data_IF_004676380718
#
_entry.id   IF_004676380718
#
_cell.length_a   1.000
_cell.length_b   1.000
_cell.length_c   1.000
_cell.angle_alpha   90.00
_cell.angle_beta   90.00
_cell.angle_gamma   90.00
#
_symmetry.space_group_name_H-M   'P 1'
#
loop_
_entity.id
_entity.type
_entity.pdbx_description
1 polymer ?
#
# COMPACT_ATOMS: atom_id res chain seq x y z
N UNK A 1 -26.15 26.32 -5.53
CA UNK A 1 -25.99 25.79 -3.97
C UNK A 1 -24.91 26.15 -3.36
N UNK A 2 -24.18 27.17 -2.97
CA UNK A 2 -22.85 27.16 -2.49
C UNK A 2 -22.92 25.76 -1.20
N UNK A 3 -21.61 25.42 -1.80
CA UNK A 3 -21.04 24.55 -0.77
C UNK A 3 -20.85 24.77 0.55
N UNK A 4 -21.17 24.79 1.54
CA UNK A 4 -21.39 25.26 3.10
C UNK A 4 -19.91 24.69 3.35
N UNK A 5 -18.85 24.55 3.12
CA UNK A 5 -17.07 24.45 3.83
C UNK A 5 -17.78 23.91 5.14
N UNK A 6 -17.26 22.57 5.45
CA UNK A 6 -17.43 22.27 6.82
C UNK A 6 -16.47 22.42 7.82
N UNK A 7 -15.35 22.30 7.35
CA UNK A 7 -14.34 23.29 7.91
C UNK A 7 -13.96 24.31 6.82
N UNK A 8 -13.13 25.66 7.53
CA UNK A 8 -12.97 26.73 7.73
C UNK A 8 -11.06 26.52 6.62
N UNK A 9 -10.84 25.91 6.52
CA UNK A 9 -9.33 25.60 5.77
C UNK A 9 -8.68 27.07 5.79
N UNK A 10 -7.63 26.85 5.92
CA UNK A 10 -6.49 28.40 5.06
C UNK A 10 -6.09 27.77 3.81
N UNK A 11 -5.70 28.77 3.01
CA UNK A 11 -5.45 29.01 1.91
C UNK A 11 -4.53 28.05 1.50
N UNK A 12 -3.40 27.97 1.95
CA UNK A 12 -2.04 27.01 1.94
C UNK A 12 -2.60 25.44 1.79
N UNK A 13 -4.02 25.11 2.75
CA UNK A 13 -4.70 23.95 2.44
C UNK A 13 -5.41 23.67 1.05
N UNK A 14 -4.90 24.92 0.22
CA UNK A 14 -6.19 24.45 -0.82
C UNK A 14 -4.82 24.76 -1.87
N UNK A 15 -3.67 25.34 -2.21
CA UNK A 15 -2.52 25.37 -2.66
C UNK A 15 -2.02 24.37 -2.91
N UNK A 16 -1.69 23.68 -1.84
CA UNK A 16 -1.10 21.91 -1.80
C UNK A 16 -2.17 20.60 -2.48
N UNK A 17 -3.41 21.26 -2.46
CA UNK A 17 -4.76 20.27 -2.71
C UNK A 17 -4.54 19.43 -3.93
N UNK A 18 -4.07 20.65 -5.24
CA UNK A 18 -3.73 20.02 -6.28
C UNK A 18 -2.70 19.10 -6.48
N UNK A 19 -1.34 19.11 -5.91
CA UNK A 19 -0.59 18.35 -5.64
C UNK A 19 -0.69 17.11 -5.55
N UNK A 20 -1.73 17.03 -4.20
CA UNK A 20 -2.23 16.07 -3.48
C UNK A 20 -3.40 15.31 -4.41
N UNK A 21 -3.94 15.77 -5.22
CA UNK A 21 -5.13 15.26 -6.10
C UNK A 21 -4.15 14.42 -7.36
N UNK A 22 -3.32 14.72 -7.36
CA UNK A 22 -2.29 14.05 -8.02
C UNK A 22 -1.58 13.13 -8.10
N UNK A 23 -0.97 13.22 -7.08
CA UNK A 23 -0.31 12.22 -6.12
C UNK A 23 -1.75 10.67 -5.34
N UNK A 24 -2.52 11.17 -4.58
CA UNK A 24 -2.77 10.22 -3.92
C UNK A 24 -3.68 9.00 -4.94
N UNK A 25 -4.06 8.95 -6.47
CA UNK A 25 -4.39 7.99 -6.86
C UNK A 25 -3.59 7.11 -7.12
N UNK A 26 -2.44 7.47 -7.90
CA UNK A 26 -1.41 6.82 -8.05
C UNK A 26 -0.29 5.51 -6.80
N UNK A 27 -0.21 6.43 -5.45
CA UNK A 27 0.09 5.64 -4.32
C UNK A 27 -1.05 4.76 -3.75
N UNK A 28 -2.05 5.24 -4.02
CA UNK A 28 -3.32 3.70 -3.58
C UNK A 28 -2.82 2.70 -4.53
N UNK A 29 -3.32 3.23 -5.88
CA UNK A 29 -3.12 2.28 -7.16
C UNK A 29 -1.44 1.08 -7.07
N UNK A 30 -0.50 1.67 -6.83
CA UNK A 30 0.35 0.87 -6.36
C UNK A 30 0.62 0.23 -5.23
N UNK A 31 0.11 0.65 -3.54
CA UNK A 31 -0.29 -0.05 -2.94
C UNK A 31 -1.16 -0.98 -2.79
N UNK A 32 -2.04 -1.13 -3.19
CA UNK A 32 -3.29 -1.87 -3.95
C UNK A 32 -2.51 -2.83 -4.62
N UNK A 33 -1.84 -2.79 -5.80
CA UNK A 33 -1.06 -3.57 -6.98
C UNK A 33 -0.52 -4.22 -6.41
N UNK A 34 0.51 -3.72 -5.14
CA UNK A 34 1.31 -5.01 -4.62
C UNK A 34 0.65 -5.69 -3.37
N UNK A 35 -0.37 -5.38 -2.75
CA UNK A 35 -0.72 -6.27 -2.34
C UNK A 35 -1.90 -7.81 -3.10
N UNK A 36 -1.99 -7.38 -4.21
CA UNK A 36 -2.62 -8.49 -4.89
C UNK A 36 -1.81 -8.82 -5.49
N UNK A 37 -0.34 -8.95 -6.05
CA UNK A 37 0.48 -9.49 -6.92
C UNK A 37 0.85 -10.22 -5.77
N UNK A 38 1.56 -9.82 -4.29
CA UNK A 38 2.01 -10.26 -3.36
C UNK A 38 0.74 -11.72 -2.65
N UNK A 39 -0.55 -11.47 -2.85
CA UNK A 39 -1.12 -12.73 -2.76
C UNK A 39 -1.67 -13.35 -3.24
N UNK A 40 -1.68 -12.83 -4.95
CA UNK A 40 -1.27 -14.18 -5.88
C UNK A 40 -0.21 -15.03 -5.64
N UNK A 41 0.96 -14.04 -5.63
CA UNK A 41 1.99 -15.19 -5.86
C UNK A 41 2.58 -15.88 -4.75
N UNK A 42 1.94 -15.80 -3.49
CA UNK A 42 2.69 -16.46 -2.23
C UNK A 42 1.15 -17.43 -2.20
N UNK A 43 -0.04 -17.13 -2.81
CA UNK A 43 -0.92 -18.08 -2.89
C UNK A 43 -0.43 -19.27 -3.66
N UNK A 44 0.31 -19.06 -4.97
CA UNK A 44 0.59 -19.80 -6.03
C UNK A 44 1.75 -21.13 -5.14
N UNK A 45 2.60 -20.03 -4.63
CA UNK A 45 3.85 -20.58 -3.82
C UNK A 45 3.21 -21.74 -2.70
N UNK A 46 2.47 -21.26 -1.71
CA UNK A 46 2.34 -21.91 -0.42
C UNK A 46 0.83 -22.56 0.12
N UNK A 47 -0.15 -21.54 -1.29
CA UNK A 47 -1.65 -22.47 -0.83
C UNK A 47 -2.04 -21.53 -0.47
N UNK A 48 -3.60 -21.34 -0.68
CA UNK A 48 -4.34 -20.33 -0.44
C UNK A 48 -4.56 -20.45 1.29
N UNK A 49 -4.09 -21.13 2.15
CA UNK A 49 -4.13 -20.74 3.47
C UNK A 49 -2.51 -20.45 4.14
N UNK A 50 -1.74 -20.33 2.85
CA UNK A 50 -0.42 -19.44 3.26
C UNK A 50 -0.42 -18.34 4.41
N UNK A 51 -1.20 -17.42 4.90
CA UNK A 51 -1.38 -16.68 5.22
C UNK A 51 -1.35 -16.84 7.14
N UNK A 52 -2.23 -18.26 7.11
CA UNK A 52 -2.23 -19.01 8.35
C UNK A 52 -0.95 -19.50 8.87
N UNK A 53 -0.44 -20.85 7.54
CA UNK A 53 0.61 -21.35 7.97
C UNK A 53 1.85 -21.43 7.43
N UNK A 54 2.15 -20.02 6.79
CA UNK A 54 3.30 -19.59 6.79
C UNK A 54 3.27 -18.49 7.29
N UNK A 55 2.96 -17.18 6.86
CA UNK A 55 3.30 -16.20 7.31
C UNK A 55 3.21 -15.94 8.52
N UNK A 56 2.28 -16.74 9.43
CA UNK A 56 1.71 -16.33 11.10
C UNK A 56 3.15 -16.90 11.36
N UNK A 57 3.72 -18.05 11.44
CA UNK A 57 4.96 -18.35 12.53
C UNK A 57 6.22 -17.79 11.74
N UNK A 58 6.08 -16.86 10.95
CA UNK A 58 7.24 -16.01 10.38
C UNK A 58 7.13 -14.93 10.65
N UNK A 59 6.20 -13.80 10.78
CA UNK A 59 5.25 -12.27 10.68
C UNK A 59 4.25 -12.19 11.33
N UNK A 60 4.68 -12.92 13.02
CA UNK A 60 3.68 -13.14 13.73
C UNK A 60 2.90 -11.30 14.26
N UNK A 61 3.96 -10.48 14.18
CA UNK A 61 3.33 -9.39 14.54
C UNK A 61 2.54 -8.55 12.93
N UNK A 62 2.92 -9.04 11.65
CA UNK A 62 1.68 -8.87 11.01
C UNK A 62 0.60 -9.51 11.04
N UNK A 63 0.51 -10.40 10.99
CA UNK A 63 -0.49 -11.20 11.53
C UNK A 63 -1.61 -11.19 12.28
N UNK A 64 -1.25 -10.70 13.66
CA UNK A 64 -1.63 -10.34 14.67
C UNK A 64 -2.05 -8.49 14.42
N UNK A 65 -1.80 -7.55 13.38
CA UNK A 65 -1.75 -6.68 12.95
C UNK A 65 -3.22 -6.69 12.35
N UNK A 66 -3.31 -7.64 11.29
CA UNK A 66 -4.26 -7.94 10.30
C UNK A 66 -5.76 -8.07 10.95
N UNK A 67 -5.18 -9.20 12.25
CA UNK A 67 -6.48 -10.14 12.89
C UNK A 67 -6.91 -8.72 13.07
N UNK A 68 -6.14 -7.96 13.92
CA UNK A 68 -6.87 -7.24 15.10
C UNK A 68 -7.81 -5.71 13.99
N UNK A 69 -7.11 -5.33 12.62
CA UNK A 69 -8.02 -4.80 11.60
C UNK A 69 -9.48 -5.47 11.11
N UNK A 70 -9.34 -6.73 11.04
CA UNK A 70 -10.63 -7.39 11.16
C UNK A 70 -11.41 -8.07 11.90
N UNK A 71 -10.78 -7.61 12.89
CA UNK A 71 -12.25 -7.80 14.70
C UNK A 71 -12.81 -6.33 14.23
N UNK A 72 -11.84 -4.76 13.93
CA UNK A 72 -12.34 -3.80 14.24
C UNK A 72 -13.31 -3.54 12.86
N UNK A 73 -12.97 -4.11 11.83
CA UNK A 73 -13.83 -4.28 10.51
C UNK A 73 -15.09 -5.24 10.96
N UNK A 74 -15.09 -5.72 11.35
CA UNK A 74 -16.38 -6.90 11.45
C UNK A 74 -17.23 -6.07 13.03
N UNK A 75 -16.73 -5.37 13.67
CA UNK A 75 -17.78 -4.71 14.78
C UNK A 75 -18.04 -3.12 14.10
N UNK A 76 -18.19 -2.80 12.84
CA UNK A 76 -18.44 -1.89 11.85
C UNK A 76 -18.80 -2.33 10.60
N UNK A 77 -19.93 -3.12 10.71
CA UNK A 77 -21.20 -3.47 9.65
C UNK A 77 -21.40 -2.98 8.44
N UNK A 78 -21.43 -1.59 8.32
CA UNK A 78 -21.93 -0.25 7.99
C UNK A 78 -20.83 -0.05 7.10
N UNK A 79 -19.63 -0.61 7.05
CA UNK A 79 -18.47 0.28 6.63
C UNK A 79 -17.41 -0.36 6.31
N UNK A 80 -16.97 -0.80 5.17
CA UNK A 80 -15.68 -1.56 4.74
C UNK A 80 -16.24 -2.90 3.73
N UNK A 81 -17.63 -3.43 3.89
CA UNK A 81 -17.64 -4.15 2.75
C UNK A 81 -17.36 -3.70 1.24
N UNK A 82 -16.78 -4.51 0.54
CA UNK A 82 -16.10 -4.23 -0.81
C UNK A 82 -17.21 -5.04 -1.70
N UNK A 83 -17.96 -4.35 -2.34
CA UNK A 83 -18.91 -4.87 -3.68
C UNK A 83 -18.35 -5.68 -5.02
N UNK A 84 -16.54 -5.61 -4.86
CA UNK A 84 -16.40 -5.88 -5.82
C UNK A 84 -15.25 -7.01 -5.87
N UNK A 85 -14.58 -7.16 -4.71
CA UNK A 85 -13.59 -8.86 -4.44
C UNK A 85 -14.17 -8.30 -2.67
N UNK A 86 -13.79 -9.95 -2.06
CA UNK A 86 -13.72 -10.70 -0.47
C UNK A 86 -12.17 -9.47 -0.05
N UNK A 87 -12.79 -9.25 0.84
CA UNK A 87 -11.25 -8.60 2.05
C UNK A 87 -11.09 -9.66 2.32
N UNK A 88 -10.04 -9.88 2.04
CA UNK A 88 -8.76 -10.71 2.48
C UNK A 88 -7.17 -10.41 3.54
N UNK A 89 -6.86 -11.12 4.37
CA UNK A 89 -6.05 -10.44 5.62
C UNK A 89 -4.41 -9.27 4.92
N UNK A 90 -4.53 -9.64 3.81
CA UNK A 90 -3.08 -8.95 3.05
C UNK A 90 -3.82 -8.04 2.51
N UNK A 91 -5.26 -7.37 2.50
CA UNK A 91 -5.46 -6.04 2.20
C UNK A 91 -5.84 -4.98 3.40
N UNK A 92 -5.70 -5.89 4.62
CA UNK A 92 -5.57 -4.86 5.84
C UNK A 92 -3.96 -4.82 6.79
N UNK A 93 -2.90 -5.03 6.31
CA UNK A 93 -2.24 -4.58 6.33
C UNK A 93 -1.19 -3.46 5.67
N UNK A 94 -0.70 -2.62 6.21
CA UNK A 94 -0.15 -1.14 6.02
C UNK A 94 0.90 -1.54 4.76
N UNK A 95 1.48 -0.35 4.15
CA UNK A 95 2.34 -0.61 2.67
C UNK A 95 3.57 -0.96 3.49
N UNK A 96 4.13 -0.62 4.90
CA UNK A 96 5.28 -0.99 5.85
C UNK A 96 4.99 -2.56 5.71
N UNK A 97 3.99 -2.57 6.22
CA UNK A 97 3.72 -4.66 6.39
C UNK A 97 4.12 -5.59 5.08
N UNK A 98 3.79 -4.80 4.27
CA UNK A 98 3.87 -5.33 2.80
C UNK A 98 5.21 -5.29 2.51
N UNK A 99 6.39 -4.21 3.14
CA UNK A 99 7.93 -4.47 2.74
C UNK A 99 8.08 -5.67 3.92
N UNK A 100 8.04 -5.93 4.88
CA UNK A 100 8.24 -7.13 5.75
C UNK A 100 7.90 -8.50 5.51
N UNK A 101 6.82 -8.38 4.49
CA UNK A 101 6.56 -9.36 4.02
C UNK A 101 7.69 -9.90 3.14
N UNK A 102 7.81 -8.90 1.88
CA UNK A 102 8.75 -9.05 1.03
C UNK A 102 10.27 -9.47 1.49
N UNK A 103 10.01 -8.90 2.27
CA UNK A 103 11.78 -9.25 3.14
C UNK A 103 11.50 -10.68 3.85
N UNK A 104 10.43 -11.23 4.28
CA UNK A 104 10.37 -12.33 5.22
C UNK A 104 10.38 -13.73 3.81
N UNK A 105 9.69 -13.32 3.14
CA UNK A 105 10.45 -13.99 1.48
C UNK A 105 11.05 -14.08 0.53
N UNK A 106 11.84 -13.31 1.38
CA UNK A 106 13.10 -12.92 0.02
C UNK A 106 13.49 -13.90 -1.25
N UNK A 107 13.66 -14.86 -0.25
CA UNK A 107 14.20 -16.35 -1.29
C UNK A 107 12.95 -16.64 -2.40
N UNK A 108 11.84 -16.06 -2.09
CA UNK A 108 10.51 -16.22 -3.05
C UNK A 108 10.51 -15.42 -4.19
N UNK A 109 10.80 -14.24 -3.25
CA UNK A 109 10.03 -12.89 -4.41
C UNK A 109 11.65 -12.75 -5.08
N UNK A 110 12.75 -12.61 -5.28
CA UNK A 110 14.08 -12.57 -5.70
C UNK A 110 14.64 -13.63 -6.22
N UNK A 111 14.70 -13.60 -7.22
CA UNK A 111 14.51 -11.94 -8.65
C UNK A 111 12.64 -12.82 -8.78
N UNK A 112 11.98 -13.12 -8.70
CA UNK A 112 10.78 -13.92 -9.17
C UNK A 112 9.78 -12.77 -9.66
N UNK A 113 9.59 -11.38 -8.63
CA UNK A 113 8.90 -10.51 -8.35
C UNK A 113 9.70 -9.01 -8.63
N UNK A 114 10.96 -9.11 -8.06
CA UNK A 114 11.61 -7.95 -7.87
C UNK A 114 13.18 -8.61 -8.33
N UNK A 115 13.94 -7.37 -9.07
CA UNK A 115 15.45 -7.91 -9.53
C UNK A 115 16.48 -8.36 -8.30
N UNK A 116 16.19 -7.54 -7.37
CA UNK A 116 17.09 -7.34 -5.88
C UNK A 116 16.19 -6.48 -4.78
N UNK A 117 16.31 -6.96 -3.29
CA UNK A 117 16.39 -6.57 -2.20
C UNK A 117 16.64 -5.23 -2.26
N UNK A 118 17.32 -4.76 -2.65
CA UNK A 118 18.17 -3.14 -2.91
C UNK A 118 17.24 -2.13 -4.07
N UNK A 119 16.94 -2.73 -4.88
CA UNK A 119 15.85 -2.42 -5.67
C UNK A 119 14.82 -1.87 -5.21
N UNK A 120 13.97 -3.19 -4.71
CA UNK A 120 12.78 -3.07 -4.02
C UNK A 120 12.65 -2.02 -3.01
N UNK A 121 13.63 -2.07 -1.81
CA UNK A 121 13.96 -1.47 -0.72
C UNK A 121 14.08 0.12 -1.06
N UNK A 122 15.16 0.71 -1.89
CA UNK A 122 15.35 2.02 -2.16
C UNK A 122 13.93 2.20 -2.79
N UNK A 123 13.13 2.21 -3.85
CA UNK A 123 12.04 2.68 -4.33
C UNK A 123 11.12 2.61 -3.56
N UNK A 124 10.96 1.71 -1.99
CA UNK A 124 9.68 1.88 -1.37
C UNK A 124 10.11 2.59 -0.21
N UNK A 125 11.47 2.79 0.16
CA UNK A 125 11.74 3.89 0.94
C UNK A 125 11.30 5.53 0.86
N UNK A 126 11.11 5.97 -0.84
CA UNK A 126 10.87 7.10 -1.57
C UNK A 126 9.68 7.51 -1.33
N UNK A 127 8.85 5.83 -1.57
CA UNK A 127 7.67 6.39 -2.21
C UNK A 127 6.75 6.43 -0.16
N UNK A 128 7.39 5.54 0.65
CA UNK A 128 6.65 5.95 2.19
C UNK A 128 7.11 7.20 2.37
N UNK A 129 7.86 7.20 2.27
CA UNK A 129 8.51 8.97 3.28
C UNK A 129 7.33 9.73 2.24
N UNK A 130 7.32 9.98 0.99
CA UNK A 130 6.07 11.11 0.07
C UNK A 130 4.65 10.45 0.86
N UNK A 131 4.25 9.13 0.30
CA UNK A 131 3.21 9.05 1.39
C UNK A 131 2.94 9.65 2.67
N UNK A 132 3.55 9.69 3.82
CA UNK A 132 3.57 9.89 5.29
C UNK A 132 3.67 11.66 4.79
N UNK A 133 4.11 12.34 4.41
CA UNK A 133 4.44 13.71 3.97
C UNK A 133 2.88 14.24 3.31
N UNK A 134 2.34 13.35 2.36
CA UNK A 134 0.86 13.40 2.29
C UNK A 134 -0.42 13.47 3.13
N UNK A 135 -0.40 12.15 3.88
CA UNK A 135 -1.10 11.73 4.62
C UNK A 135 -1.20 12.50 5.59
N UNK A 136 -0.49 12.92 6.34
CA UNK A 136 -0.16 13.41 7.81
C UNK A 136 1.17 14.58 8.36
N UNK A 137 1.16 15.30 7.13
CA UNK A 137 2.20 16.27 7.25
C UNK A 137 1.41 17.65 5.97
N UNK A 138 0.36 17.36 5.20
CA UNK A 138 -0.18 18.11 4.54
C UNK A 138 -0.24 19.40 5.05
N UNK A 139 -0.24 20.78 4.00
CA UNK A 139 0.01 20.20 2.68
C UNK A 139 1.28 20.74 2.47
N UNK A 140 2.75 20.15 3.38
CA UNK A 140 4.25 20.70 3.31
C UNK A 140 4.60 19.37 2.32
N UNK A 141 3.92 19.63 0.96
CA UNK A 141 4.60 18.57 0.03
C UNK A 141 4.46 19.86 -1.32
N UNK A 142 5.88 19.05 -2.13
CA UNK A 142 6.38 19.75 -3.12
C UNK A 142 5.79 18.98 -4.74
N UNK A 143 5.69 20.05 -6.07
CA UNK A 143 5.90 19.50 -7.15
C UNK A 143 6.74 18.69 -7.05
N UNK A 144 8.24 18.69 -6.33
CA UNK A 144 9.32 17.65 -6.67
C UNK A 144 9.19 16.36 -6.31
N UNK A 145 8.46 16.52 -4.65
CA UNK A 145 8.04 15.55 -4.26
C UNK A 145 7.23 14.24 -4.72
N UNK A 146 5.68 14.78 -5.69
CA UNK A 146 5.23 14.10 -6.43
C UNK A 146 5.63 13.93 -7.27
N UNK A 147 6.67 14.46 -8.26
CA UNK A 147 7.12 14.07 -9.16
C UNK A 147 8.15 12.53 -9.03
N UNK A 148 8.93 13.08 -8.09
CA UNK A 148 9.86 11.71 -7.69
C UNK A 148 9.08 10.47 -7.11
N UNK A 149 8.03 10.79 -6.21
CA UNK A 149 7.17 9.34 -6.14
C UNK A 149 6.66 9.49 -6.95
N UNK A 150 6.13 9.66 -8.11
CA UNK A 150 5.42 9.26 -9.89
C UNK A 150 6.51 8.31 -10.20
N UNK A 151 7.92 8.68 -10.20
CA UNK A 151 8.93 7.97 -10.79
C UNK A 151 8.89 6.72 -10.23
N UNK A 152 9.49 6.71 -8.98
CA UNK A 152 9.72 5.91 -8.72
C UNK A 152 8.30 4.80 -8.22
N UNK A 153 7.32 5.03 -8.18
CA UNK A 153 5.89 4.36 -8.73
C UNK A 153 5.95 3.76 -9.56
N UNK A 154 6.09 3.98 -10.74
CA UNK A 154 6.26 4.00 -12.14
C UNK A 154 7.29 2.57 -12.12
N UNK A 155 8.24 2.97 -11.85
CA UNK A 155 9.20 1.93 -11.90
C UNK A 155 9.02 0.82 -11.46
N UNK A 156 8.63 0.92 -10.20
CA UNK A 156 8.24 -0.29 -9.44
C UNK A 156 6.90 -1.08 -9.98
N UNK A 157 6.00 -0.18 -10.43
CA UNK A 157 4.26 -0.99 -11.32
C UNK A 157 4.84 -1.61 -12.48
N UNK A 158 5.82 -1.22 -13.26
CA UNK A 158 6.43 -1.67 -14.86
C UNK A 158 6.63 -3.64 -14.45
N UNK A 159 7.20 -3.52 -12.96
CA UNK A 159 7.82 -4.93 -12.74
C UNK A 159 6.63 -5.13 -12.00
N UNK A 160 5.31 -5.10 -11.21
CA UNK A 160 4.38 -5.80 -10.74
C UNK A 160 3.67 -5.78 -12.12
N UNK A 161 3.49 -5.20 -12.91
CA UNK A 161 2.69 -5.00 -13.82
C UNK A 161 2.83 -6.66 -15.21
N UNK A 162 4.43 -6.66 -15.01
CA UNK A 162 4.73 -7.72 -15.88
C UNK A 162 4.02 -8.92 -15.11
N UNK A 163 3.76 -9.03 -14.12
CA UNK A 163 3.65 -10.07 -13.16
C UNK A 163 2.13 -10.44 -13.14
N UNK A 164 1.63 -9.14 -12.82
CA UNK A 164 -0.14 -9.71 -12.60
C UNK A 164 -0.92 -10.43 -13.90
N UNK A 165 -1.25 -11.20 -13.91
CA UNK A 165 -2.01 -12.12 -14.94
C UNK A 165 -3.08 -11.35 -15.24
#
# INVERSE_FOLDING_TARGET
MRLKKIVRLPAEYFEGLHIGNVLFPSLYQFENGLRILLNSYLTTCYGANWWDVSLKPRLQAVFDYADNQQKKLNAMPWIGASSVVAVVPIHLVTLGHLEEVVKAYKSDCIPQLFPTMEFFLGHMEVIKRVRNMYSHMFPCITKGDCQVAKNEIRVLSLHINSKLP
#
